data_IF_069600733969
#
_entry.id   IF_069600733969
#
_cell.length_a   1.000
_cell.length_b   1.000
_cell.length_c   1.000
_cell.angle_alpha   90.00
_cell.angle_beta   90.00
_cell.angle_gamma   90.00
#
_symmetry.space_group_name_H-M   'P 1'
#
loop_
_entity.id
_entity.type
_entity.pdbx_description
1 polymer ?
#
# COMPACT_ATOMS: atom_id res chain seq x y z
N UNK A 1 3.46 31.12 -12.05
CA UNK A 1 3.92 30.68 -12.77
C UNK A 1 3.78 29.35 -13.04
N UNK A 2 3.33 29.13 -14.23
CA UNK A 2 2.75 27.55 -14.67
C UNK A 2 3.96 26.61 -14.50
N UNK A 3 3.94 25.84 -14.16
CA UNK A 3 5.08 24.75 -13.75
C UNK A 3 5.79 24.63 -15.29
N UNK A 4 6.72 24.85 -15.64
CA UNK A 4 7.29 24.34 -17.25
C UNK A 4 6.89 22.80 -17.53
N UNK A 5 5.95 22.97 -18.44
CA UNK A 5 5.55 21.69 -19.31
C UNK A 5 6.36 20.23 -18.90
N UNK A 6 5.40 19.79 -18.71
CA UNK A 6 6.12 18.15 -17.96
C UNK A 6 6.67 17.18 -18.96
N UNK A 7 7.67 16.53 -18.65
CA UNK A 7 7.99 15.35 -19.31
C UNK A 7 7.14 14.66 -20.35
N UNK A 8 6.23 14.34 -19.29
CA UNK A 8 4.46 13.74 -19.24
C UNK A 8 3.63 14.56 -19.99
N UNK A 9 2.86 13.35 -20.97
CA UNK A 9 1.52 13.53 -21.42
C UNK A 9 0.40 13.15 -20.64
N UNK A 10 0.38 12.22 -19.72
CA UNK A 10 -0.30 11.79 -18.44
C UNK A 10 0.34 11.53 -17.63
N UNK A 11 -0.84 11.26 -16.07
CA UNK A 11 -0.19 10.55 -15.06
C UNK A 11 -1.26 9.08 -14.72
N UNK A 12 -0.67 7.83 -14.57
CA UNK A 12 -1.22 6.63 -14.14
C UNK A 12 -1.45 6.22 -12.81
N UNK A 13 -3.01 6.65 -12.27
CA UNK A 13 -3.24 5.84 -11.05
C UNK A 13 -3.25 4.46 -11.03
N UNK A 14 -2.37 3.36 -10.63
CA UNK A 14 -2.53 2.06 -10.58
C UNK A 14 -2.19 1.13 -9.23
N UNK A 15 -3.64 0.72 -9.52
CA UNK A 15 -4.14 0.24 -7.84
C UNK A 15 -3.95 -1.33 -7.92
N UNK A 16 -3.98 -2.01 -7.03
CA UNK A 16 -4.20 -3.44 -7.10
C UNK A 16 -5.60 -3.66 -7.49
N UNK A 17 -7.13 -2.96 -7.30
CA UNK A 17 -8.03 -3.38 -7.85
C UNK A 17 -9.48 -4.57 -6.59
N UNK A 18 -10.66 -4.21 -6.76
CA UNK A 18 -10.79 -5.18 -5.61
C UNK A 18 -12.53 -5.57 -6.48
N UNK A 19 -13.40 -6.05 -6.51
CA UNK A 19 -14.93 -6.81 -6.78
C UNK A 19 -15.42 -5.77 -6.03
N UNK A 20 -16.19 -5.18 -6.89
CA UNK A 20 -17.90 -4.32 -6.72
C UNK A 20 -18.87 -4.97 -6.42
N UNK A 21 -19.35 -6.22 -6.29
CA UNK A 21 -20.53 -6.96 -6.50
C UNK A 21 -20.24 -8.79 -5.84
N UNK A 22 -21.26 -8.98 -5.43
CA UNK A 22 -21.01 -10.32 -4.67
C UNK A 22 -20.68 -11.61 -6.06
N UNK A 23 -20.97 -11.00 -7.68
CA UNK A 23 -20.72 -11.95 -8.70
C UNK A 23 -19.25 -11.83 -9.16
N UNK A 24 -18.13 -10.70 -8.83
CA UNK A 24 -16.70 -10.48 -8.61
C UNK A 24 -16.39 -11.29 -7.61
N UNK A 25 -16.57 -11.33 -6.59
CA UNK A 25 -15.84 -11.91 -5.68
C UNK A 25 -14.98 -13.09 -6.37
N UNK A 26 -15.80 -14.28 -6.55
CA UNK A 26 -14.95 -15.52 -6.84
C UNK A 26 -14.17 -15.40 -8.13
N UNK A 27 -14.42 -14.88 -9.34
CA UNK A 27 -13.73 -14.62 -10.38
C UNK A 27 -11.98 -13.17 -9.87
N UNK A 28 -12.97 -12.34 -8.93
CA UNK A 28 -11.49 -11.92 -8.48
C UNK A 28 -10.53 -12.54 -8.13
N UNK A 29 -10.98 -13.33 -6.86
CA UNK A 29 -9.84 -14.28 -6.19
C UNK A 29 -9.31 -15.17 -7.26
N UNK A 30 -9.75 -15.84 -7.84
CA UNK A 30 -9.19 -16.79 -8.89
C UNK A 30 -8.51 -15.85 -10.12
N UNK A 31 -8.09 -14.54 -10.21
CA UNK A 31 -7.52 -13.76 -10.77
C UNK A 31 -6.51 -13.44 -9.93
N UNK A 32 -6.28 -13.12 -8.85
CA UNK A 32 -5.47 -12.85 -8.12
C UNK A 32 -4.36 -14.11 -7.66
N UNK A 33 -5.18 -14.90 -7.70
CA UNK A 33 -4.55 -15.90 -7.15
C UNK A 33 -3.97 -16.91 -8.57
N UNK A 34 -3.95 -16.74 -9.38
CA UNK A 34 -3.93 -17.23 -11.02
C UNK A 34 -1.87 -17.45 -10.86
N UNK A 35 -1.91 -18.85 -11.29
CA UNK A 35 -1.19 -19.93 -11.22
C UNK A 35 -0.54 -19.99 -9.73
N UNK A 36 -1.09 -19.49 -9.18
CA UNK A 36 -0.57 -20.53 -7.37
C UNK A 36 -1.02 -21.38 -7.02
N UNK A 37 -2.09 -22.38 -7.93
CA UNK A 37 -2.11 -23.63 -7.74
C UNK A 37 -3.59 -23.55 -6.63
N UNK A 38 -4.19 -22.35 -6.07
CA UNK A 38 -4.85 -22.28 -5.03
C UNK A 38 -6.42 -22.90 -5.22
N UNK A 39 -6.71 -23.91 -4.84
CA UNK A 39 -7.96 -24.66 -4.71
C UNK A 39 -9.33 -23.85 -4.81
N UNK A 40 -10.43 -24.15 -5.68
CA UNK A 40 -11.20 -23.18 -5.35
C UNK A 40 -12.34 -23.38 -4.18
N UNK A 41 -12.73 -24.57 -3.97
CA UNK A 41 -12.83 -24.80 -2.16
C UNK A 41 -12.38 -23.48 -1.33
N UNK A 42 -10.96 -23.10 -1.63
CA UNK A 42 -9.94 -22.03 -0.39
C UNK A 42 -10.45 -20.69 -1.03
N UNK A 43 -11.07 -20.66 -2.15
CA UNK A 43 -10.95 -19.15 -2.69
C UNK A 43 -12.64 -18.92 -2.19
N UNK A 44 -13.68 -19.76 -2.05
CA UNK A 44 -14.67 -20.07 -1.46
C UNK A 44 -14.90 -19.72 0.02
N UNK A 45 -14.06 -19.78 0.46
CA UNK A 45 -13.53 -19.79 2.28
C UNK A 45 -13.12 -18.19 2.26
N UNK A 46 -12.46 -17.60 1.38
CA UNK A 46 -12.02 -16.57 1.30
C UNK A 46 -12.94 -15.30 0.96
N UNK A 47 -13.84 -16.29 0.21
CA UNK A 47 -14.87 -15.74 -0.70
C UNK A 47 -15.90 -14.67 0.40
N UNK A 48 -16.39 -15.90 1.83
CA UNK A 48 -17.12 -15.31 2.86
C UNK A 48 -16.45 -14.11 3.28
N UNK A 49 -15.50 -13.52 3.47
CA UNK A 49 -14.69 -12.59 4.02
C UNK A 49 -15.70 -11.36 3.22
N UNK A 50 -15.57 -11.38 1.64
CA UNK A 50 -16.12 -10.44 1.21
C UNK A 50 -17.34 -10.70 1.18
N UNK A 51 -18.51 -11.65 1.30
CA UNK A 51 -19.74 -11.39 1.32
C UNK A 51 -20.38 -11.46 2.26
N UNK A 52 -19.44 -11.50 4.01
CA UNK A 52 -19.77 -10.38 4.94
C UNK A 52 -20.62 -8.81 4.76
N UNK A 53 -19.24 -8.53 3.46
CA UNK A 53 -19.81 -6.95 3.60
C UNK A 53 -20.17 -6.69 2.09
N UNK A 54 -21.34 -7.73 1.63
CA UNK A 54 -22.13 -7.56 0.68
C UNK A 54 -21.34 -7.76 -0.85
N UNK A 55 -20.07 -8.51 -0.74
CA UNK A 55 -19.66 -8.82 -1.92
C UNK A 55 -19.04 -7.84 -2.49
N UNK A 56 -18.16 -6.34 -2.00
CA UNK A 56 -17.94 -5.38 -2.51
C UNK A 56 -16.69 -5.20 -1.65
N UNK A 57 -15.19 -4.65 -2.22
CA UNK A 57 -14.54 -4.26 -1.55
C UNK A 57 -14.36 -2.33 -1.92
N UNK A 58 -13.67 -1.94 -0.50
CA UNK A 58 -14.23 -0.25 -0.88
C UNK A 58 -13.16 0.39 -1.82
N UNK A 59 -11.99 -0.39 -1.94
CA UNK A 59 -10.62 0.47 -2.97
C UNK A 59 -10.95 0.47 -3.91
N UNK A 60 -12.28 0.14 -4.90
CA UNK A 60 -12.16 1.05 -6.18
C UNK A 60 -13.39 2.24 -5.69
N UNK A 61 -13.96 2.36 -4.94
CA UNK A 61 -14.72 3.72 -4.82
C UNK A 61 -13.83 4.67 -4.08
N UNK A 62 -12.54 4.16 -3.08
CA UNK A 62 -11.78 5.06 -3.11
C UNK A 62 -10.49 5.57 -3.43
N UNK A 63 -10.43 4.81 -4.76
CA UNK A 63 -9.88 5.26 -6.09
C UNK A 63 -10.41 5.89 -6.80
N UNK A 64 -11.79 6.10 -6.88
CA UNK A 64 -12.29 7.09 -7.48
C UNK A 64 -12.21 8.27 -7.07
N UNK A 65 -12.67 8.32 -5.47
CA UNK A 65 -12.35 9.35 -4.50
C UNK A 65 -10.88 9.95 -4.64
N UNK A 66 -10.18 9.26 -4.37
CA UNK A 66 -8.51 10.05 -4.53
C UNK A 66 -8.46 10.63 -6.29
N UNK A 67 -8.89 9.97 -7.21
CA UNK A 67 -8.56 10.65 -8.79
C UNK A 67 -9.31 11.58 -8.44
N UNK A 68 -10.69 12.08 -7.55
CA UNK A 68 -11.27 13.45 -7.90
C UNK A 68 -10.45 14.23 -7.45
N UNK A 69 -9.52 13.80 -5.93
CA UNK A 69 -8.93 14.39 -4.84
C UNK A 69 -7.78 15.08 -5.97
N UNK A 70 -7.11 14.15 -6.49
CA UNK A 70 -5.58 14.61 -7.13
C UNK A 70 -6.36 15.33 -8.44
N UNK A 71 -7.00 15.50 -9.26
CA UNK A 71 -7.81 16.29 -10.53
C UNK A 71 -7.71 17.58 -9.71
N UNK A 72 -8.56 17.66 -8.85
CA UNK A 72 -8.97 19.01 -8.03
C UNK A 72 -7.32 20.03 -7.30
N UNK A 73 -6.34 19.01 -6.68
CA UNK A 73 -5.04 19.62 -6.42
C UNK A 73 -4.23 19.91 -7.73
N UNK A 74 -4.74 19.25 -9.02
CA UNK A 74 -3.57 19.59 -10.21
C UNK A 74 -4.16 20.74 -10.64
N UNK A 75 -5.25 20.87 -10.91
CA UNK A 75 -5.94 22.41 -10.92
C UNK A 75 -5.75 23.42 -10.02
N UNK A 76 -5.64 22.96 -9.00
CA UNK A 76 -5.02 24.14 -8.02
C UNK A 76 -3.69 25.03 -8.48
N UNK A 77 -2.92 23.86 -8.86
CA UNK A 77 -1.45 24.41 -9.50
C UNK A 77 -1.65 24.74 -10.80
N UNK A 78 -2.49 25.03 -11.47
CA UNK A 78 -2.54 24.97 -13.15
C UNK A 78 -1.87 23.41 -13.64
N UNK A 79 -1.40 21.99 -12.72
CA UNK A 79 -0.83 21.14 -13.73
C UNK A 79 -1.92 20.64 -14.62
N UNK A 80 -2.27 20.68 -16.02
CA UNK A 80 -2.98 20.27 -17.18
C UNK A 80 -2.11 19.06 -17.68
N UNK A 81 -2.55 17.81 -16.72
CA UNK A 81 -2.08 16.73 -17.35
C UNK A 81 -3.04 15.66 -16.83
N UNK A 82 -3.78 14.64 -17.91
CA UNK A 82 -5.11 14.12 -17.66
C UNK A 82 -3.90 13.03 -16.77
N UNK A 83 -5.37 12.13 -15.81
CA UNK A 83 -5.44 10.89 -14.95
C UNK A 83 -6.05 9.81 -15.37
N UNK A 84 -5.16 8.67 -15.60
CA UNK A 84 -5.85 7.33 -15.92
C UNK A 84 -5.67 6.66 -14.64
N UNK A 85 -6.80 5.65 -14.77
CA UNK A 85 -6.51 4.78 -13.51
C UNK A 85 -6.64 3.24 -14.21
N UNK A 86 -5.42 2.58 -13.64
CA UNK A 86 -5.92 0.89 -14.06
C UNK A 86 -5.43 0.33 -12.56
N UNK A 87 -5.98 -0.97 -12.48
CA UNK A 87 -5.82 -2.00 -11.67
C UNK A 87 -5.17 -3.08 -12.02
N UNK A 88 -4.41 -3.70 -11.04
CA UNK A 88 -3.87 -4.72 -11.54
C UNK A 88 -4.90 -6.20 -11.66
N UNK A 89 -5.54 -6.55 -10.74
CA UNK A 89 -6.45 -7.82 -10.44
C UNK A 89 -7.75 -7.49 -11.01
N UNK A 90 -8.60 -6.03 -11.23
CA UNK A 90 -10.00 -6.22 -11.59
C UNK A 90 -10.32 -5.28 -12.51
N UNK A 91 -11.24 -5.02 -12.98
CA UNK A 91 -11.82 -3.85 -14.13
C UNK A 91 -11.34 -2.18 -12.61
N UNK A 92 -11.29 -1.22 -13.38
CA UNK A 92 -10.45 -0.95 -15.08
C UNK A 92 -9.12 -1.74 -15.13
N UNK A 93 -8.98 -2.88 -16.08
CA UNK A 93 -7.90 -3.70 -15.93
C UNK A 93 -6.20 -2.53 -16.76
N UNK A 94 -5.33 -2.61 -16.29
CA UNK A 94 -4.18 -1.53 -16.69
C UNK A 94 -3.97 -1.96 -18.17
N UNK A 95 -4.11 -3.02 -18.59
CA UNK A 95 -4.14 -3.34 -20.06
C UNK A 95 -4.85 -2.78 -20.59
N UNK A 96 -6.15 -2.40 -20.57
CA UNK A 96 -7.23 -1.78 -21.33
C UNK A 96 -6.67 -0.12 -21.15
N UNK A 97 -6.54 0.12 -20.16
CA UNK A 97 -6.25 1.64 -19.67
C UNK A 97 -4.77 2.07 -20.37
N UNK A 98 -4.37 0.84 -20.52
CA UNK A 98 -3.05 1.44 -21.43
C UNK A 98 -3.47 1.62 -22.89
N UNK A 99 -4.42 0.72 -23.23
CA UNK A 99 -5.07 0.64 -24.54
C UNK A 99 -5.53 2.43 -24.98
N UNK A 100 -6.15 2.44 -23.51
CA UNK A 100 -6.96 4.07 -23.94
C UNK A 100 -6.01 5.05 -23.71
N UNK A 101 -4.83 5.16 -23.20
CA UNK A 101 -3.76 5.72 -23.06
C UNK A 101 -3.03 6.01 -24.41
N UNK A 102 -2.80 5.08 -25.41
CA UNK A 102 -2.23 4.83 -26.96
C UNK A 102 -3.16 5.53 -27.33
N UNK A 103 -4.42 5.19 -27.77
CA UNK A 103 -5.48 5.59 -28.43
C UNK A 103 -6.20 7.26 -28.01
N UNK A 104 -5.50 7.56 -26.92
CA UNK A 104 -5.24 8.74 -26.55
C UNK A 104 -4.28 10.16 -27.33
N UNK A 105 -3.07 9.20 -27.74
CA UNK A 105 -2.14 9.65 -28.04
C UNK A 105 -0.90 9.78 -26.96
N UNK A 106 -1.13 9.56 -25.56
CA UNK A 106 -0.51 9.22 -24.84
C UNK A 106 1.02 8.56 -25.38
N UNK A 107 2.28 9.01 -24.93
CA UNK A 107 3.36 8.44 -25.38
C UNK A 107 4.40 8.31 -24.11
N UNK A 108 4.15 9.61 -22.80
CA UNK A 108 4.72 9.18 -21.84
C UNK A 108 4.37 9.77 -20.34
N UNK A 109 3.87 8.64 -19.76
CA UNK A 109 3.71 9.10 -18.43
C UNK A 109 4.21 8.81 -17.22
N UNK A 110 3.88 9.19 -15.88
CA UNK A 110 4.43 8.67 -14.98
C UNK A 110 2.98 8.40 -14.17
N UNK A 111 3.56 6.75 -13.25
CA UNK A 111 2.82 6.16 -12.75
C UNK A 111 3.08 6.39 -11.05
N UNK A 112 2.18 6.74 -10.80
CA UNK A 112 1.41 6.76 -9.15
C UNK A 112 0.68 5.16 -8.74
N UNK A 113 1.74 4.27 -8.16
CA UNK A 113 1.19 3.10 -7.49
C UNK A 113 1.09 3.00 -5.75
N UNK A 114 -0.66 2.45 -5.90
CA UNK A 114 -0.98 2.67 -4.24
C UNK A 114 -0.34 1.72 -3.24
N UNK A 115 0.83 1.43 -3.55
CA UNK A 115 1.96 1.20 -2.57
C UNK A 115 3.34 1.76 -2.10
N UNK A 116 3.51 1.91 -0.75
CA UNK A 116 4.25 3.31 -0.50
C UNK A 116 6.18 2.34 0.14
N UNK A 117 5.70 1.01 -0.18
CA UNK A 117 6.88 0.43 0.49
C UNK A 117 8.16 -0.57 -0.30
N UNK A 118 8.86 -0.60 -0.11
CA UNK A 118 9.78 -1.63 -1.19
C UNK A 118 9.38 -3.32 -0.79
N UNK A 119 8.75 -3.73 -1.55
CA UNK A 119 8.54 -5.25 -1.70
C UNK A 119 8.28 -5.93 -2.99
N UNK A 120 8.88 -7.53 -3.35
CA UNK A 120 8.30 -7.82 -4.39
C UNK A 120 6.96 -7.38 -4.81
N UNK A 121 5.69 -7.40 -3.70
CA UNK A 121 4.08 -7.72 -4.09
C UNK A 121 4.09 -6.43 -4.27
N UNK A 122 5.25 -5.05 -3.13
CA UNK A 122 4.47 -3.45 -3.37
C UNK A 122 4.85 -2.56 -4.58
N UNK A 123 5.93 -3.56 -4.90
CA UNK A 123 6.86 -2.67 -5.86
C UNK A 123 6.86 -3.32 -7.37
N UNK A 124 8.30 -4.46 -7.32
CA UNK A 124 8.30 -5.10 -8.46
C UNK A 124 7.26 -5.36 -9.34
N UNK A 125 6.17 -6.17 -8.57
CA UNK A 125 5.12 -7.17 -9.02
C UNK A 125 4.31 -5.62 -10.09
N UNK A 126 4.44 -4.50 -9.42
CA UNK A 126 3.86 -3.72 -10.07
C UNK A 126 4.26 -3.06 -11.20
N UNK A 127 5.90 -3.42 -11.27
CA UNK A 127 6.73 -2.96 -12.54
C UNK A 127 6.37 -3.94 -13.70
N UNK A 128 6.58 -5.18 -13.31
CA UNK A 128 6.35 -6.53 -13.82
C UNK A 128 5.31 -6.46 -14.28
N UNK A 129 4.05 -5.83 -13.83
CA UNK A 129 2.88 -5.66 -14.59
C UNK A 129 2.52 -4.69 -15.84
N UNK A 130 3.85 -3.67 -15.64
CA UNK A 130 3.30 -2.58 -16.17
C UNK A 130 3.72 -2.98 -17.77
N UNK A 131 4.87 -3.29 -17.30
CA UNK A 131 5.82 -4.51 -18.78
C UNK A 131 5.61 -5.18 -19.76
N UNK A 132 4.69 -5.98 -18.92
CA UNK A 132 3.51 -7.11 -19.75
C UNK A 132 2.66 -6.26 -20.42
N UNK A 133 1.71 -5.19 -19.64
CA UNK A 133 0.75 -4.54 -20.35
C UNK A 133 1.49 -3.66 -21.56
N UNK A 134 2.70 -3.30 -21.65
CA UNK A 134 3.15 -2.70 -22.34
C UNK A 134 3.57 -3.50 -23.58
N UNK A 135 4.15 -4.74 -23.52
CA UNK A 135 4.18 -5.77 -24.35
C UNK A 135 3.11 -6.16 -25.31
N UNK A 136 1.90 -6.08 -24.74
CA UNK A 136 0.18 -6.87 -25.28
C UNK A 136 -0.02 -4.90 -26.15
N UNK A 137 -0.10 -4.04 -25.09
CA UNK A 137 -0.38 -3.22 -26.16
C UNK A 137 0.67 -2.65 -27.21
N UNK A 138 -0.31 -2.15 -28.43
CA UNK A 138 0.77 -1.69 -29.31
C UNK A 138 0.82 0.46 -29.14
N UNK A 139 1.95 0.31 -29.35
CA UNK A 139 2.43 1.94 -29.25
C UNK A 139 2.29 2.56 -27.67
N UNK A 140 2.28 1.30 -26.80
CA UNK A 140 2.10 1.48 -25.43
C UNK A 140 3.06 2.56 -25.10
N UNK A 141 2.40 3.53 -23.84
CA UNK A 141 2.94 4.84 -23.42
C UNK A 141 4.70 3.86 -22.80
N UNK A 142 5.66 5.18 -22.93
CA UNK A 142 6.29 4.58 -21.65
C UNK A 142 6.12 4.84 -20.60
N UNK A 143 6.16 4.58 -19.67
CA UNK A 143 5.99 5.07 -18.00
C UNK A 143 7.24 4.79 -17.00
N UNK A 144 7.21 6.13 -16.64
CA UNK A 144 8.14 6.26 -15.22
C UNK A 144 7.49 5.72 -13.97
N UNK A 145 7.91 5.54 -13.20
CA UNK A 145 7.44 5.47 -11.65
C UNK A 145 7.52 6.52 -10.86
N UNK A 146 7.02 6.92 -9.85
CA UNK A 146 7.27 7.57 -8.90
C UNK A 146 8.47 7.20 -7.89
N UNK A 147 9.04 7.36 -7.36
CA UNK A 147 9.89 7.03 -5.87
C UNK A 147 8.59 6.52 -4.77
N UNK A 148 9.25 5.60 -3.72
CA UNK A 148 8.47 5.56 -2.36
C UNK A 148 8.43 6.43 -1.66
N UNK A 149 7.60 6.71 -1.38
CA UNK A 149 6.96 7.33 -0.79
C UNK A 149 6.59 7.62 1.03
N UNK A 150 6.88 6.34 1.57
CA UNK A 150 6.02 5.88 2.56
C UNK A 150 6.75 7.04 4.03
N UNK A 151 8.44 7.75 3.61
CA UNK A 151 8.98 8.54 4.35
C UNK A 151 8.53 9.95 4.32
N UNK A 152 7.32 10.48 3.27
CA UNK A 152 7.41 11.03 2.77
C UNK A 152 6.56 12.44 4.03
N UNK A 153 6.90 13.45 4.16
CA UNK A 153 5.91 14.40 5.52
C UNK A 153 4.86 14.14 5.06
N UNK A 154 4.47 14.16 3.88
CA UNK A 154 2.63 14.60 3.80
C UNK A 154 1.90 12.82 3.78
N UNK A 155 2.94 11.82 3.82
CA UNK A 155 2.14 10.03 4.26
C UNK A 155 2.29 9.68 5.55
N UNK A 156 3.72 10.69 6.05
CA UNK A 156 3.66 10.20 7.54
C UNK A 156 2.66 11.43 8.56
N UNK A 157 2.68 12.60 7.79
CA UNK A 157 1.83 13.32 8.39
C UNK A 157 -0.05 13.30 8.25
N UNK A 158 -0.48 12.79 7.33
CA UNK A 158 -1.53 12.21 7.39
C UNK A 158 -1.30 10.71 8.46
N UNK A 159 -0.61 10.57 8.60
CA UNK A 159 -1.10 8.90 9.91
C UNK A 159 -1.08 9.92 11.44
N UNK A 160 -0.11 10.60 11.50
CA UNK A 160 0.46 11.38 12.91
C UNK A 160 -1.05 12.39 12.88
N UNK A 161 -2.19 12.51 12.26
CA UNK A 161 -3.27 13.21 12.48
C UNK A 161 -4.17 11.71 12.94
N UNK A 162 -4.34 11.29 11.72
CA UNK A 162 -5.39 10.02 12.18
C UNK A 162 -5.12 8.77 13.18
N UNK A 163 -3.41 8.87 13.85
CA UNK A 163 -3.44 8.45 14.94
C UNK A 163 -3.78 9.29 16.17
N UNK A 164 -3.46 10.60 16.30
CA UNK A 164 -3.90 11.45 17.45
C UNK A 164 -5.42 11.22 17.17
N UNK A 165 -6.71 11.55 16.18
CA UNK A 165 -7.74 10.88 16.43
C UNK A 165 -7.94 9.84 16.89
N UNK A 166 -7.67 8.48 16.81
CA UNK A 166 -7.59 7.30 17.21
C UNK A 166 -7.15 7.24 18.70
N UNK A 167 -6.19 7.64 19.19
CA UNK A 167 -5.81 8.59 20.34
C UNK A 167 -6.55 9.00 21.83
N UNK A 168 -7.44 10.29 21.04
CA UNK A 168 -8.05 10.70 21.21
C UNK A 168 -9.76 10.33 21.79
N UNK A 169 -10.11 9.19 21.50
CA UNK A 169 -10.76 8.10 22.16
C UNK A 169 -10.86 6.67 22.75
N UNK A 170 -9.82 6.58 23.26
CA UNK A 170 -8.61 5.66 24.21
C UNK A 170 -8.38 6.52 25.66
N UNK A 171 -8.05 5.86 26.21
CA UNK A 171 -7.29 5.77 27.97
C UNK A 171 -6.16 6.67 27.66
N UNK A 172 -5.75 7.29 28.71
CA UNK A 172 -4.75 7.83 28.95
C UNK A 172 -3.58 6.09 29.09
N UNK A 173 -2.26 6.50 27.83
CA UNK A 173 -1.28 5.47 28.49
C UNK A 173 -1.71 4.50 27.47
N UNK A 174 -2.60 4.27 26.72
CA UNK A 174 -2.69 3.00 25.47
C UNK A 174 -1.78 3.20 24.92
N UNK A 175 -1.52 2.19 24.05
CA UNK A 175 -0.20 1.62 23.31
C UNK A 175 -0.70 1.88 21.70
N UNK A 176 0.33 2.20 20.49
CA UNK A 176 0.08 1.98 19.28
C UNK A 176 0.43 0.68 18.76
N UNK A 177 -0.04 0.25 18.18
CA UNK A 177 -0.03 -0.94 17.17
C UNK A 177 0.38 -0.60 15.67
N UNK A 178 0.94 -0.39 15.31
CA UNK A 178 1.50 -0.27 14.03
C UNK A 178 1.47 -1.39 12.58
N UNK A 179 0.46 -1.34 11.89
CA UNK A 179 -0.38 -2.47 10.79
C UNK A 179 -0.09 -2.48 9.73
N UNK A 180 0.55 -3.78 8.83
CA UNK A 180 1.29 -4.13 8.18
C UNK A 180 1.10 -5.22 7.52
N UNK A 181 0.71 -5.84 6.24
CA UNK A 181 0.62 -6.91 6.05
C UNK A 181 2.04 -7.86 6.09
N UNK A 182 1.68 -8.85 6.48
CA UNK A 182 2.67 -10.03 6.63
C UNK A 182 3.06 -10.25 5.53
N UNK A 183 3.96 -10.60 4.98
CA UNK A 183 4.87 -11.32 3.75
C UNK A 183 6.20 -12.33 4.39
N UNK A 184 5.95 -13.17 3.32
CA UNK A 184 7.30 -13.86 3.78
C UNK A 184 8.78 -13.60 4.61
N UNK A 185 9.33 -14.02 5.11
CA UNK A 185 10.66 -13.24 5.75
C UNK A 185 11.42 -13.47 4.79
N UNK A 186 11.45 -14.45 3.72
CA UNK A 186 12.59 -14.54 2.30
C UNK A 186 12.57 -12.91 1.91
N UNK A 187 11.06 -12.96 1.44
CA UNK A 187 10.52 -11.52 0.72
C UNK A 187 11.31 -10.26 1.33
N UNK A 188 11.32 -10.40 2.36
CA UNK A 188 11.14 -9.06 3.41
C UNK A 188 12.74 -9.25 3.17
N UNK A 189 13.95 -10.03 3.51
CA UNK A 189 15.68 -10.28 3.72
C UNK A 189 15.83 -9.96 2.25
N UNK A 190 15.23 -9.83 0.93
CA UNK A 190 15.09 -9.49 -0.49
C UNK A 190 14.70 -7.88 -0.84
N UNK A 191 13.85 -7.20 0.41
CA UNK A 191 13.61 -6.09 0.03
C UNK A 191 13.96 -4.71 -0.12
N UNK A 192 14.14 -4.24 -1.04
CA UNK A 192 14.74 -3.32 -1.38
C UNK A 192 16.32 -3.12 -1.71
N UNK A 193 16.96 -2.20 -1.86
CA UNK A 193 18.63 -2.41 -2.77
C UNK A 193 19.37 -3.29 -1.25
N UNK A 194 19.32 -3.04 -0.21
CA UNK A 194 20.11 -3.42 0.38
C UNK A 194 19.95 -4.49 1.54
N UNK A 195 18.30 -4.90 1.03
CA UNK A 195 17.44 -6.30 1.97
C UNK A 195 16.75 -5.49 2.40
N UNK A 196 15.51 -6.34 3.67
CA UNK A 196 15.12 -5.97 4.98
C UNK A 196 14.16 -4.32 4.58
N UNK A 197 14.37 -4.03 3.36
CA UNK A 197 13.93 -2.62 3.25
C UNK A 197 12.17 -2.90 3.44
N UNK A 198 10.83 -3.98 3.80
CA UNK A 198 10.04 -3.41 3.64
C UNK A 198 9.42 -3.12 5.43
N UNK A 199 10.54 -3.98 6.35
CA UNK A 199 10.40 -4.35 8.06
C UNK A 199 11.46 -2.80 8.37
N UNK A 200 12.09 -2.61 7.72
CA UNK A 200 13.44 -1.14 7.94
C UNK A 200 12.64 0.38 7.67
N UNK A 201 11.49 -0.01 6.15
CA UNK A 201 11.04 1.50 5.95
C UNK A 201 9.71 1.52 7.02
N UNK A 202 9.19 0.63 7.75
CA UNK A 202 8.01 0.78 8.01
C UNK A 202 8.27 1.05 9.33
N UNK A 203 9.30 0.53 10.36
CA UNK A 203 10.10 0.94 11.86
C UNK A 203 10.03 2.49 11.32
N UNK A 204 10.70 2.67 10.25
CA UNK A 204 11.51 4.11 10.08
C UNK A 204 10.39 4.94 10.35
N UNK A 205 8.68 4.85 8.88
CA UNK A 205 7.94 5.68 9.44
C UNK A 205 7.00 5.43 10.84
N UNK A 206 7.04 4.26 11.49
CA UNK A 206 6.39 4.48 12.85
C UNK A 206 6.88 5.15 14.09
N UNK A 207 8.45 5.15 13.80
CA UNK A 207 9.37 5.74 14.92
C UNK A 207 9.14 7.52 14.73
N UNK A 208 8.97 7.76 13.33
CA UNK A 208 8.73 8.89 12.65
C UNK A 208 7.21 9.82 13.09
N UNK A 209 6.02 9.05 13.31
CA UNK A 209 5.07 9.07 13.90
C UNK A 209 4.95 9.22 15.23
N UNK A 210 5.60 8.41 15.71
CA UNK A 210 5.58 8.38 17.36
C UNK A 210 6.54 9.37 17.56
N UNK A 211 7.89 9.79 17.33
CA UNK A 211 8.38 11.25 17.99
C UNK A 211 7.53 12.52 17.87
N UNK A 212 6.76 12.51 16.36
CA UNK A 212 5.84 13.98 15.97
C UNK A 212 4.83 13.56 17.25
N UNK A 213 4.09 12.45 17.56
CA UNK A 213 3.42 12.80 18.47
C UNK A 213 4.06 12.80 20.04
N UNK A 214 5.04 12.05 20.09
CA UNK A 214 5.67 12.59 21.51
C UNK A 214 5.96 13.68 21.54
N UNK A 215 6.33 14.89 20.47
CA UNK A 215 6.56 16.52 20.75
C UNK A 215 5.31 16.77 20.70
N UNK A 216 4.56 16.21 20.73
CA UNK A 216 2.61 17.03 20.91
C UNK A 216 2.38 16.94 21.62
N UNK A 217 2.39 15.97 22.47
CA UNK A 217 1.69 15.67 23.87
C UNK A 217 2.72 15.27 24.71
N UNK A 218 3.85 15.69 24.80
CA UNK A 218 5.04 15.16 25.89
C UNK A 218 4.71 13.83 26.41
N UNK A 219 3.84 12.52 25.71
CA UNK A 219 3.27 11.35 26.32
C UNK A 219 4.40 10.25 25.57
N UNK A 220 5.42 9.59 25.96
CA UNK A 220 5.96 8.47 25.79
C UNK A 220 4.68 7.29 25.45
N UNK A 221 4.63 6.43 24.89
CA UNK A 221 3.54 5.20 24.90
C UNK A 221 4.31 4.04 23.96
N UNK A 222 4.11 2.87 24.44
CA UNK A 222 4.46 1.99 23.82
C UNK A 222 3.81 1.31 22.53
N UNK A 223 4.87 1.00 21.34
CA UNK A 223 4.71 1.21 20.21
C UNK A 223 5.10 -0.19 19.53
N UNK A 224 4.29 -0.44 18.62
CA UNK A 224 5.14 -2.46 18.45
C UNK A 224 4.50 -2.27 16.73
N UNK A 225 5.11 -2.95 15.83
CA UNK A 225 5.18 -3.23 14.26
C UNK A 225 4.53 -4.56 14.42
N UNK A 226 3.16 -4.70 13.91
CA UNK A 226 2.45 -5.98 13.98
C UNK A 226 1.99 -6.17 12.90
N UNK A 227 1.31 -7.34 12.74
CA UNK A 227 0.94 -7.86 11.14
C UNK A 227 -0.20 -8.92 11.01
N UNK A 228 -0.99 -8.31 9.77
CA UNK A 228 -2.22 -9.23 9.28
C UNK A 228 -1.87 -9.38 7.95
N UNK A 229 -3.23 -10.76 7.72
CA UNK A 229 -3.18 -11.22 6.67
C UNK A 229 -2.38 -11.70 6.26
N UNK A 230 -1.99 -12.99 6.83
CA UNK A 230 -0.53 -13.94 6.46
C UNK A 230 -1.55 -14.76 5.69
N UNK A 231 -1.19 -15.04 5.09
CA UNK A 231 -1.61 -16.17 3.42
C UNK A 231 -0.52 -17.06 3.24
N UNK A 232 -0.76 -18.72 3.07
CA UNK A 232 0.13 -19.10 2.60
C UNK A 232 0.05 -20.21 3.66
N UNK A 233 0.69 -21.97 3.04
CA UNK A 233 0.65 -22.47 4.01
C UNK A 233 1.92 -22.57 4.85
N UNK A 234 1.59 -23.29 6.32
CA UNK A 234 2.25 -23.27 7.61
C UNK A 234 3.77 -23.31 7.58
N UNK A 235 4.10 -24.04 6.65
CA UNK A 235 5.94 -24.38 6.74
C UNK A 235 6.58 -23.04 6.00
N UNK A 236 5.62 -22.20 5.48
CA UNK A 236 6.81 -21.05 5.09
C UNK A 236 6.73 -20.12 6.36
N UNK A 237 7.97 -19.16 6.74
CA UNK A 237 7.92 -18.69 7.60
C UNK A 237 7.22 -16.90 6.99
N UNK A 238 6.29 -16.40 8.07
CA UNK A 238 6.21 -14.88 7.65
C UNK A 238 6.36 -13.78 8.71
N UNK A 239 6.55 -12.49 8.14
CA UNK A 239 6.36 -12.09 9.32
C UNK A 239 5.63 -11.50 10.22
N UNK A 240 5.93 -11.46 11.50
CA UNK A 240 5.18 -11.82 12.89
C UNK A 240 5.59 -10.52 14.22
N UNK A 241 4.84 -10.19 15.31
CA UNK A 241 3.85 -10.98 15.52
C UNK A 241 2.43 -10.63 14.48
N UNK A 242 1.69 -11.54 14.73
CA UNK A 242 -0.21 -11.06 14.02
C UNK A 242 -0.87 -10.27 15.63
N UNK A 243 -1.48 -9.07 14.36
CA UNK A 243 -1.94 -8.28 15.42
C UNK A 243 -3.00 -9.13 16.27
N UNK A 244 -3.76 -10.15 16.58
CA UNK A 244 -4.50 -10.61 17.12
C UNK A 244 -3.86 -11.11 18.34
N UNK A 245 -2.59 -11.62 18.06
CA UNK A 245 -1.80 -12.26 18.90
C UNK A 245 -1.03 -11.25 20.07
N UNK A 246 -0.77 -9.93 19.10
CA UNK A 246 0.13 -8.67 19.61
C UNK A 246 -1.33 -7.89 20.90
N UNK A 247 -2.81 -7.99 20.55
CA UNK A 247 -3.50 -7.47 21.47
C UNK A 247 -3.66 -8.42 22.45
N UNK A 248 -3.48 -10.07 22.59
CA UNK A 248 -3.36 -10.77 23.89
C UNK A 248 -2.69 -10.54 24.52
N UNK A 249 -1.29 -9.87 24.35
CA UNK A 249 -0.20 -9.73 24.81
C UNK A 249 -0.40 -8.26 25.34
N UNK A 250 -0.66 -6.86 24.64
CA UNK A 250 -1.25 -5.82 25.50
C UNK A 250 -2.39 -6.40 26.51
N UNK A 251 -3.11 -6.82 26.55
CA UNK A 251 -3.99 -7.35 27.64
C UNK A 251 -3.89 -7.59 28.87
N UNK A 252 -2.75 -8.57 28.28
CA UNK A 252 -2.07 -9.35 29.32
C UNK A 252 -1.19 -8.57 30.41
N UNK A 253 -0.75 -7.45 29.46
CA UNK A 253 0.76 -6.38 29.87
C UNK A 253 -0.40 -5.15 30.87
N UNK A 254 -1.87 -5.38 30.97
CA UNK A 254 -2.72 -4.50 31.19
C UNK A 254 -2.48 -2.88 30.91
N UNK A 255 -2.27 -3.25 29.16
CA UNK A 255 -2.14 -1.55 28.80
C UNK A 255 -3.68 -1.49 28.68
N UNK A 256 -4.22 -0.17 28.53
CA UNK A 256 -5.33 0.55 29.05
C UNK A 256 -6.10 0.58 27.90
N UNK A 257 -5.50 0.07 26.41
CA UNK A 257 -6.07 0.77 24.93
C UNK A 257 -4.92 0.54 23.84
N UNK A 258 -5.58 0.73 22.98
CA UNK A 258 -4.74 0.16 21.94
C UNK A 258 -5.06 1.00 20.55
N UNK A 259 -4.52 2.04 19.76
CA UNK A 259 -4.57 2.50 18.87
C UNK A 259 -4.25 1.47 17.50
N UNK A 260 -4.52 0.77 17.02
CA UNK A 260 -4.25 0.46 15.38
C UNK A 260 -3.89 1.38 14.54
N UNK A 261 -2.75 0.93 13.53
CA UNK A 261 -2.71 1.99 12.64
C UNK A 261 -1.67 1.45 11.36
N UNK A 262 -2.91 1.12 10.29
CA UNK A 262 -2.62 0.90 9.14
C UNK A 262 -1.43 1.03 8.19
N UNK A 263 -0.71 1.32 9.26
CA UNK A 263 0.40 2.14 8.28
C UNK A 263 0.97 1.64 6.66
N UNK A 264 0.62 0.30 6.39
CA UNK A 264 1.07 -0.57 5.42
C UNK A 264 -0.26 -0.04 4.31
N UNK A 265 -0.69 0.50 4.41
CA UNK A 265 -2.30 0.57 3.36
C UNK A 265 -2.17 1.73 3.23
N UNK A 266 -2.50 2.43 2.28
CA UNK A 266 -2.92 3.96 1.92
C UNK A 266 -4.17 4.20 1.48
N UNK A 267 -4.91 2.89 1.39
CA UNK A 267 -7.07 3.04 1.16
C UNK A 267 -7.37 2.09 2.26
N UNK A 268 -8.69 2.21 2.49
CA UNK A 268 -9.31 0.84 3.12
C UNK A 268 -9.66 0.01 1.64
N UNK A 269 -9.47 -1.51 2.30
CA UNK A 269 -9.51 -2.30 1.14
C UNK A 269 -10.00 -3.77 1.92
N UNK A 270 -10.39 -5.15 1.36
CA UNK A 270 -10.95 -6.19 2.35
C UNK A 270 -10.45 -6.41 3.38
N UNK A 271 -8.58 -6.50 3.53
CA UNK A 271 -7.89 -6.68 4.37
C UNK A 271 -8.23 -6.07 5.32
N UNK A 272 -7.76 -4.54 5.13
CA UNK A 272 -8.29 -3.37 6.38
C UNK A 272 -9.31 -3.84 6.86
N UNK A 273 -10.33 -3.89 6.17
CA UNK A 273 -11.81 -3.85 7.17
C UNK A 273 -12.17 -5.13 7.96
N UNK A 274 -11.64 -6.37 7.01
CA UNK A 274 -11.98 -7.67 7.75
C UNK A 274 -10.58 -7.61 8.76
N UNK A 275 -9.67 -7.73 8.18
CA UNK A 275 -8.87 -8.08 9.46
C UNK A 275 -8.34 -7.19 10.65
N UNK A 276 -9.13 -5.63 10.67
CA UNK A 276 -8.75 -4.82 11.77
C UNK A 276 -10.01 -4.53 12.55
N UNK A 277 -11.15 -4.30 11.57
CA UNK A 277 -12.32 -3.99 11.68
C UNK A 277 -13.38 -4.77 12.59
N UNK A 278 -12.92 -5.86 12.15
CA UNK A 278 -14.09 -7.59 12.11
C UNK A 278 -13.14 -8.22 13.56
N UNK A 279 -11.86 -8.91 12.72
CA UNK A 279 -11.22 -9.68 13.52
C UNK A 279 -10.36 -9.20 14.76
N UNK A 280 -9.57 -7.90 14.71
CA UNK A 280 -8.92 -7.27 15.78
C UNK A 280 -9.91 -6.96 16.25
N UNK A 281 -10.72 -6.12 16.22
CA UNK A 281 -11.75 -6.02 16.50
C UNK A 281 -12.63 -6.35 17.95
N UNK A 282 -12.99 -7.70 17.37
CA UNK A 282 -13.62 -8.72 18.27
C UNK A 282 -12.72 -9.45 19.20
N UNK A 283 -11.50 -9.75 19.02
CA UNK A 283 -10.33 -10.16 19.99
C UNK A 283 -10.08 -9.09 20.77
N UNK A 284 -10.23 -7.37 20.17
CA UNK A 284 -9.87 -6.62 21.40
C UNK A 284 -10.99 -6.39 22.46
N UNK A 285 -12.13 -6.31 21.77
CA UNK A 285 -13.96 -6.76 22.55
C UNK A 285 -13.79 -7.89 23.49
N UNK A 286 -13.27 -9.28 23.29
CA UNK A 286 -13.02 -10.27 23.71
C UNK A 286 -12.61 -9.93 25.20
N UNK A 287 -11.19 -9.43 24.73
CA UNK A 287 -10.25 -9.19 25.80
C UNK A 287 -10.90 -7.90 26.79
N UNK A 288 -11.55 -7.42 26.74
CA UNK A 288 -11.90 -6.27 27.16
C UNK A 288 -10.84 -5.15 26.69
N UNK A 289 -10.16 -5.34 26.08
CA UNK A 289 -9.34 -3.99 25.33
C UNK A 289 -9.74 -3.27 24.65
N UNK A 290 -9.96 -1.70 25.19
CA UNK A 290 -10.31 -1.16 24.53
C UNK A 290 -9.32 -0.78 23.22
N UNK A 291 -10.14 -0.61 21.74
CA UNK A 291 -9.58 -0.33 20.43
C UNK A 291 -10.16 0.81 20.20
N UNK A 292 -8.91 1.66 19.08
CA UNK A 292 -9.64 2.68 18.00
C UNK A 292 -8.81 2.47 17.22
N UNK A 293 -9.21 2.26 15.43
CA UNK A 293 -8.51 1.88 14.12
C UNK A 293 -8.40 3.54 13.74
N UNK A 294 -6.82 3.67 13.28
CA UNK A 294 -6.53 5.15 12.66
C UNK A 294 -6.97 5.24 11.08
N UNK A 295 -7.63 6.49 10.50
CA UNK A 295 -8.40 6.24 9.31
C UNK A 295 -6.44 5.60 8.18
N UNK A 296 -6.66 4.76 7.04
CA UNK A 296 -5.75 5.33 6.06
C UNK A 296 -5.52 6.58 5.67
N UNK A 297 -5.05 6.57 4.95
CA UNK A 297 -4.45 8.35 4.11
C UNK A 297 -5.45 8.78 3.16
N UNK A 298 -6.49 7.85 2.03
CA UNK A 298 -7.36 7.75 1.72
C UNK A 298 -7.20 9.01 0.75
N UNK A 299 -7.70 10.25 0.90
CA UNK A 299 -8.00 11.33 0.47
C UNK A 299 -8.33 12.61 1.15
N UNK A 300 -6.91 12.28 2.54
CA UNK A 300 -6.14 13.15 3.45
C UNK A 300 -5.28 14.18 2.35
N UNK A 301 -5.65 15.51 2.73
CA UNK A 301 -5.11 16.92 1.89
C UNK A 301 -3.52 16.68 1.64
N UNK A 302 -3.49 16.10 2.98
CA UNK A 302 -1.10 16.42 2.98
C UNK A 302 -1.22 15.02 2.10
N UNK A 303 -1.74 13.96 2.23
CA UNK A 303 -1.53 13.08 1.48
C UNK A 303 -1.76 13.11 -0.48
N UNK A 304 -2.75 13.90 -0.43
CA UNK A 304 -3.16 13.92 -2.05
C UNK A 304 -2.56 15.68 -2.53
N UNK A 305 -2.00 16.38 -1.42
CA UNK A 305 -0.91 17.45 -2.05
C UNK A 305 0.95 16.71 -2.12
N UNK A 306 1.12 15.75 -1.67
CA UNK A 306 2.54 14.87 -1.42
C UNK A 306 2.21 14.40 -3.06
N UNK A 307 1.32 13.49 -3.62
CA UNK A 307 1.04 12.71 -4.45
C UNK A 307 1.72 13.59 -5.97
N UNK A 308 0.62 14.70 -5.78
CA UNK A 308 0.53 16.13 -6.76
C UNK A 308 2.29 16.64 -7.00
N UNK A 309 2.82 16.50 -5.63
CA UNK A 309 4.32 17.61 -5.58
C UNK A 309 5.27 16.36 -6.06
N UNK A 310 5.08 14.79 -5.84
CA UNK A 310 5.77 13.98 -6.35
C UNK A 310 6.00 13.78 -8.09
N UNK A 311 4.54 14.07 -8.42
CA UNK A 311 4.35 14.51 -10.03
C UNK A 311 5.70 15.03 -10.82
N UNK A 312 5.32 16.48 -9.64
CA UNK A 312 5.81 17.84 -10.24
C UNK A 312 7.68 17.48 -9.66
N UNK A 313 7.64 16.77 -8.74
CA UNK A 313 9.65 16.08 -8.50
C UNK A 313 9.97 15.51 -9.33
N UNK A 314 9.55 14.50 -9.74
CA UNK A 314 9.52 13.38 -10.85
C UNK A 314 9.42 14.23 -12.13
N UNK A 315 8.65 15.21 -12.40
CA UNK A 315 8.71 15.92 -13.83
C UNK A 315 10.40 16.37 -13.74
N UNK A 316 10.76 17.45 -12.52
CA UNK A 316 11.64 18.29 -12.42
C UNK A 316 13.00 17.57 -12.95
N UNK A 317 13.14 16.50 -12.17
CA UNK A 317 14.13 15.30 -12.01
C UNK A 317 14.32 15.17 -13.78
N UNK A 318 13.23 14.66 -14.49
CA UNK A 318 13.16 13.98 -15.29
C UNK A 318 14.11 15.15 -16.68
N UNK A 319 13.84 16.73 -15.91
CA UNK A 319 14.13 17.66 -17.36
C UNK A 319 16.00 18.17 -16.87
N UNK A 320 16.42 17.18 -16.17
CA UNK A 320 17.33 17.36 -15.51
C UNK A 320 18.09 18.44 -14.54
N UNK A 321 16.82 18.68 -13.59
CA UNK A 321 16.80 19.40 -12.20
C UNK A 321 17.29 19.07 -11.42
N UNK A 322 17.33 19.41 -9.88
CA UNK A 322 17.54 18.94 -8.35
C UNK A 322 16.92 19.28 -7.51
N UNK A 323 15.26 18.69 -7.92
CA UNK A 323 14.13 19.08 -6.87
C UNK A 323 14.56 18.39 -5.44
N UNK A 324 13.86 19.74 -4.43
CA UNK A 324 14.24 19.04 -3.36
C UNK A 324 13.40 17.75 -3.25
N UNK A 325 13.73 16.74 -2.39
CA UNK A 325 13.06 15.00 -2.12
C UNK A 325 13.06 15.19 -0.67
N UNK A 326 11.70 15.94 -0.17
CA UNK A 326 11.36 16.20 1.18
C UNK A 326 11.16 14.63 1.88
N UNK A 327 11.74 14.27 3.00
CA UNK A 327 11.48 12.62 3.22
C UNK A 327 11.73 13.44 5.09
N UNK A 328 11.52 12.16 6.05
CA UNK A 328 11.38 12.09 7.80
C UNK A 328 11.87 10.45 7.74
N UNK A 329 12.58 10.79 8.81
CA UNK A 329 13.47 9.56 9.24
C UNK A 329 14.66 9.76 8.96
N UNK A 330 15.43 8.15 9.25
CA UNK A 330 17.01 7.90 8.93
C UNK A 330 16.98 7.51 7.61
N UNK A 331 16.23 7.10 6.80
CA UNK A 331 16.12 6.62 5.69
C UNK A 331 16.58 7.43 4.62
N UNK A 332 16.71 8.73 4.94
CA UNK A 332 16.75 9.42 3.84
C UNK A 332 15.53 9.61 2.16
N UNK A 333 15.80 9.80 1.20
CA UNK A 333 14.81 10.14 0.41
C UNK A 333 14.92 8.61 -0.68
N UNK A 334 13.53 8.08 -0.57
CA UNK A 334 13.47 6.58 -1.98
C UNK A 334 14.43 7.29 -3.13
N UNK A 335 14.50 6.33 -4.36
CA UNK A 335 15.12 6.58 -4.66
C UNK A 335 14.06 6.66 -6.11
N UNK A 336 14.61 7.20 -7.81
CA UNK A 336 13.30 7.22 -8.50
C UNK A 336 13.39 5.97 -9.51
N UNK A 337 14.54 4.95 -9.88
CA UNK A 337 14.86 3.63 -10.77
C UNK A 337 15.52 2.77 -9.55
N UNK A 338 15.10 1.39 -9.60
CA UNK A 338 15.19 0.34 -8.75
C UNK A 338 16.53 0.11 -9.90
N UNK A 339 17.38 -0.47 -9.24
CA UNK A 339 17.92 -1.48 -9.93
C UNK A 339 17.45 -2.94 -11.04
N UNK A 340 17.83 -3.52 -11.44
CA UNK A 340 17.04 -4.51 -12.21
C UNK A 340 17.08 -5.85 -11.47
N UNK A 341 17.31 -5.97 -10.51
CA UNK A 341 17.66 -6.91 -9.92
C UNK A 341 17.02 -6.68 -8.23
N UNK A 342 16.35 -5.54 -8.10
CA UNK A 342 16.14 -5.46 -6.40
C UNK A 342 14.50 -5.74 -6.32
N UNK A 343 14.20 -6.24 -5.38
CA UNK A 343 12.94 -7.15 -4.82
C UNK A 343 12.60 -8.41 -5.75
N UNK A 344 13.64 -9.12 -5.71
CA UNK A 344 13.22 -10.63 -6.91
C UNK A 344 12.27 -11.28 -5.96
N UNK A 345 11.38 -11.52 -6.99
CA UNK A 345 10.33 -13.00 -6.52
C UNK A 345 10.58 -14.14 -5.96
N UNK A 346 10.30 -14.51 -4.86
CA UNK A 346 10.40 -15.48 -4.32
C UNK A 346 10.34 -16.71 -5.43
N UNK A 347 11.91 -17.45 -5.43
CA UNK A 347 11.95 -18.93 -6.72
C UNK A 347 11.52 -19.63 -5.65
N UNK A 348 10.26 -20.63 -6.76
CA UNK A 348 9.23 -21.34 -6.20
C UNK A 348 10.60 -22.93 -6.17
N UNK A 349 10.12 -23.24 -4.95
CA UNK A 349 11.35 -24.68 -5.22
C UNK A 349 10.89 -25.80 -6.32
N UNK A 350 12.17 -25.72 -7.06
CA UNK A 350 12.40 -26.89 -8.50
C UNK A 350 11.51 -27.95 -7.79
N UNK A 351 10.52 -28.60 -8.39
CA UNK A 351 10.33 -29.69 -8.14
C UNK A 351 11.20 -30.95 -7.94
N UNK A 352 11.68 -31.55 -7.27
CA UNK A 352 13.12 -32.46 -7.11
C UNK A 352 12.40 -33.74 -8.23
N UNK A 353 13.37 -33.19 -9.28
CA UNK A 353 13.20 -34.28 -10.73
C UNK A 353 13.26 -35.64 -9.75
N UNK A 354 11.88 -36.36 -10.04
CA UNK A 354 11.75 -38.16 -9.54
C UNK A 354 13.43 -38.42 -10.03
N UNK A 355 14.01 -38.97 -9.60
CA UNK A 355 15.38 -39.83 -10.13
C UNK A 355 14.94 -41.06 -10.63
N UNK A 356 14.56 -41.19 -12.30
CA UNK A 356 14.47 -42.33 -13.45
C UNK A 356 15.12 -42.98 -12.48
N UNK A 357 14.56 -44.19 -11.91
CA UNK A 357 15.14 -45.85 -11.61
C UNK A 357 15.08 -46.33 -12.62
#
# INVERSE_FOLDING_TARGET
>A
MSPAAPPYDAVLLLSFGGPEKPEDVLPFLQNVTRGRGIPDERLKEVGEHYYSFGGKSPINDQNRALLKALRESFDEIGLDLPIYWGNRNWAPYLTDTMREMAADGVRRAVVIVTSAYPSYSGCRQYRENLEDAAREVPDAPRIDKLRHYANHPGFVGSFVESTAEALSKLPEGSAIAYVTHSIPTAMNATSGPDGNGYVDWHNDVAASITAELERRTGQSRRTDLVYCSRSGPPQVPWLEPDVNDHLEVLAADGVPGVAVVPIGFVSDHMEVIYDLDTEAAKTAAKLGLPMARAATPGTDEKFVTMLRDLVVERAAAERGEQPDRPCVGRLGPAWDDCRHDCCPPLRRPTPAKEAAV
#
